data_IF_127326840953
#
_entry.id   IF_127326840953
#
_cell.length_a   1.000
_cell.length_b   1.000
_cell.length_c   1.000
_cell.angle_alpha   90.00
_cell.angle_beta   90.00
_cell.angle_gamma   90.00
#
_symmetry.space_group_name_H-M   'P 1'
#
loop_
_entity.id
_entity.type
_entity.pdbx_description
1 polymer ?
#
# COMPACT_ATOMS: atom_id res chain seq x y z
N UNK A 1 -26.69 -20.39 -6.43
CA UNK A 1 -25.93 -20.37 -6.08
C UNK A 1 -25.71 -19.57 -7.18
N UNK A 2 -26.12 -17.89 -7.39
CA UNK A 2 -26.37 -17.59 -8.75
C UNK A 2 -25.23 -17.48 -9.66
N UNK A 3 -25.74 -18.09 -11.24
CA UNK A 3 -24.22 -18.30 -12.19
C UNK A 3 -23.82 -17.08 -12.53
N UNK A 4 -22.88 -16.52 -11.56
CA UNK A 4 -21.73 -15.66 -12.26
C UNK A 4 -20.61 -16.11 -13.23
N UNK A 5 -21.32 -15.02 -14.39
CA UNK A 5 -21.06 -14.99 -16.20
C UNK A 5 -19.57 -15.24 -15.53
N UNK A 6 -18.96 -15.92 -16.88
CA UNK A 6 -17.34 -15.78 -17.10
C UNK A 6 -17.08 -14.58 -17.40
N UNK A 7 -17.98 -13.91 -18.31
CA UNK A 7 -17.72 -12.20 -18.07
C UNK A 7 -17.39 -11.47 -17.50
N UNK A 8 -18.10 -11.69 -16.32
CA UNK A 8 -18.26 -10.82 -15.30
C UNK A 8 -16.84 -11.35 -14.30
N UNK A 9 -16.86 -12.20 -14.56
CA UNK A 9 -15.31 -12.28 -13.62
C UNK A 9 -14.09 -11.84 -14.38
N UNK A 10 -13.68 -11.94 -15.96
CA UNK A 10 -12.99 -11.22 -16.25
C UNK A 10 -13.28 -9.60 -16.12
N UNK A 11 -14.38 -8.80 -15.91
CA UNK A 11 -14.50 -7.61 -16.32
C UNK A 11 -13.86 -7.44 -14.67
N UNK A 12 -14.31 -8.04 -13.49
CA UNK A 12 -13.85 -8.40 -12.72
C UNK A 12 -12.49 -8.18 -12.40
N UNK A 13 -12.34 -8.74 -12.47
CA UNK A 13 -10.11 -9.30 -12.76
C UNK A 13 -9.38 -8.27 -12.97
N UNK A 14 -9.97 -7.33 -14.57
CA UNK A 14 -9.73 -6.37 -15.07
C UNK A 14 -9.56 -5.02 -14.45
N UNK A 15 -10.84 -4.68 -13.92
CA UNK A 15 -11.29 -3.94 -12.45
C UNK A 15 -9.99 -4.27 -11.43
N UNK A 16 -9.55 -5.28 -10.94
CA UNK A 16 -8.95 -5.49 -9.93
C UNK A 16 -6.99 -5.31 -10.14
N UNK A 17 -7.09 -5.37 -11.22
CA UNK A 17 -5.51 -5.19 -11.72
C UNK A 17 -5.59 -3.56 -11.82
N UNK A 18 -6.39 -3.19 -12.22
CA UNK A 18 -6.47 -1.32 -12.29
C UNK A 18 -6.37 -0.75 -10.62
N UNK A 19 -7.05 -1.51 -9.58
CA UNK A 19 -7.04 -1.04 -8.38
C UNK A 19 -5.29 -1.22 -8.55
N UNK A 20 -4.81 -2.29 -8.51
CA UNK A 20 -4.00 -3.35 -8.32
C UNK A 20 -2.54 -1.86 -8.42
N UNK A 21 -2.72 -1.49 -9.65
CA UNK A 21 -1.77 -0.47 -10.92
C UNK A 21 -2.06 0.48 -9.87
N UNK A 22 -3.52 1.32 -9.44
CA UNK A 22 -3.47 2.14 -8.70
C UNK A 22 -2.74 2.45 -7.67
N UNK A 23 -2.90 1.45 -6.49
CA UNK A 23 -2.22 1.84 -5.17
C UNK A 23 -1.13 1.25 -5.67
N UNK A 24 -0.16 0.38 -6.56
CA UNK A 24 0.98 0.52 -6.43
C UNK A 24 1.76 1.58 -7.05
N UNK A 25 1.40 2.36 -8.47
CA UNK A 25 1.55 3.91 -8.72
C UNK A 25 1.73 4.87 -7.54
N UNK A 26 -0.07 5.07 -7.10
CA UNK A 26 0.41 6.12 -5.86
C UNK A 26 0.96 6.06 -4.62
N UNK A 27 1.95 4.61 -4.64
CA UNK A 27 2.76 4.96 -3.85
C UNK A 27 4.17 5.64 -3.76
N UNK A 28 4.61 5.01 -5.52
CA UNK A 28 5.70 5.64 -5.95
C UNK A 28 5.84 7.24 -5.97
N UNK A 29 4.75 7.61 -6.53
CA UNK A 29 4.56 8.67 -6.68
C UNK A 29 4.15 10.09 -5.13
N UNK A 30 4.16 8.62 -4.52
CA UNK A 30 3.66 9.76 -3.14
C UNK A 30 5.22 9.81 -2.53
N UNK A 31 6.01 8.54 -3.10
CA UNK A 31 7.83 8.65 -2.23
C UNK A 31 9.00 9.68 -3.11
N UNK A 32 8.47 9.84 -4.36
CA UNK A 32 9.74 10.52 -5.05
C UNK A 32 9.03 11.91 -5.51
N UNK A 33 8.07 12.45 -4.77
CA UNK A 33 7.77 13.53 -4.71
C UNK A 33 8.61 14.66 -3.76
N UNK A 34 8.83 15.76 -4.67
CA UNK A 34 10.30 16.64 -3.88
C UNK A 34 9.16 17.60 -2.84
N UNK A 35 9.36 17.17 -1.57
CA UNK A 35 9.27 17.24 -0.61
C UNK A 35 9.21 19.02 -0.13
N UNK A 36 10.28 20.02 -0.92
CA UNK A 36 10.54 21.48 -0.61
C UNK A 36 9.51 21.92 -1.29
N UNK A 37 9.14 21.59 -2.68
CA UNK A 37 8.56 22.25 -3.72
C UNK A 37 6.65 21.62 -3.11
N UNK A 38 6.54 20.61 -2.54
CA UNK A 38 5.38 19.53 -1.99
C UNK A 38 5.13 21.27 -0.85
N UNK A 39 6.44 21.45 -0.07
CA UNK A 39 5.55 22.40 1.21
C UNK A 39 5.33 23.57 0.87
N UNK A 40 6.05 24.38 0.02
CA UNK A 40 5.99 25.43 -1.31
C UNK A 40 4.80 25.57 -1.36
N UNK A 41 4.46 24.83 -2.29
CA UNK A 41 3.20 24.53 -2.60
C UNK A 41 1.65 24.68 -1.82
N UNK A 42 2.35 23.86 -0.52
CA UNK A 42 1.20 23.51 0.33
C UNK A 42 0.94 24.83 1.05
N UNK A 43 2.27 25.89 1.14
CA UNK A 43 1.94 27.01 1.47
C UNK A 43 1.17 28.41 1.09
N UNK A 44 1.45 28.29 -0.45
CA UNK A 44 0.48 29.08 -1.15
C UNK A 44 -0.52 28.63 -1.15
N UNK A 45 -0.78 28.18 -0.98
CA UNK A 45 -2.57 28.26 -0.23
C UNK A 45 -3.53 26.64 -1.19
N UNK A 46 -2.46 25.89 -1.99
CA UNK A 46 -2.40 24.57 -2.70
C UNK A 46 -3.39 23.17 -1.92
N UNK A 47 -4.45 23.09 -2.08
CA UNK A 47 -5.64 22.03 -1.09
C UNK A 47 -4.73 20.87 -1.81
N UNK A 48 -4.76 20.32 -2.69
CA UNK A 48 -4.05 19.17 -3.03
C UNK A 48 -2.63 18.91 -2.48
N UNK A 49 -1.46 19.61 -2.17
CA UNK A 49 -0.50 19.70 -2.12
C UNK A 49 -0.73 20.09 -0.18
N UNK A 50 -1.37 20.68 0.31
CA UNK A 50 -2.10 20.27 1.81
C UNK A 50 -2.27 19.30 1.88
N UNK A 51 -3.10 18.26 1.42
CA UNK A 51 -3.36 17.44 1.57
C UNK A 51 -2.40 15.84 1.40
N UNK A 52 -1.72 15.88 0.58
CA UNK A 52 -0.26 15.60 0.71
C UNK A 52 0.31 15.43 1.27
N UNK A 53 1.06 16.69 1.67
CA UNK A 53 2.01 16.91 2.73
C UNK A 53 1.10 16.33 4.26
N UNK A 54 0.02 16.15 4.53
CA UNK A 54 -0.64 15.48 5.53
C UNK A 54 -0.68 13.92 5.69
N UNK A 55 -0.62 13.48 4.41
CA UNK A 55 -0.67 12.24 4.15
C UNK A 55 1.05 11.52 4.73
N UNK A 56 1.91 12.53 4.06
CA UNK A 56 3.43 12.47 4.17
C UNK A 56 4.30 12.73 5.54
N UNK A 57 3.29 13.03 6.29
CA UNK A 57 3.76 13.13 8.09
C UNK A 57 4.10 12.63 8.56
N UNK A 58 3.50 10.91 8.43
CA UNK A 58 3.22 9.49 8.64
C UNK A 58 3.53 8.47 7.43
N UNK A 59 4.64 8.78 7.13
CA UNK A 59 4.57 7.98 5.33
C UNK A 59 4.58 6.53 5.32
N UNK A 60 4.87 6.11 6.77
CA UNK A 60 5.01 4.63 7.17
C UNK A 60 3.72 3.85 7.19
N UNK A 61 2.43 4.88 7.94
CA UNK A 61 1.03 4.45 7.53
C UNK A 61 0.40 4.52 6.00
N UNK A 62 0.89 4.98 5.63
CA UNK A 62 0.47 5.19 4.00
C UNK A 62 1.23 4.21 3.53
N UNK A 63 2.39 4.25 3.71
CA UNK A 63 3.20 2.69 2.76
C UNK A 63 2.21 1.06 3.30
N UNK A 64 2.23 0.88 4.66
CA UNK A 64 1.66 -0.07 5.13
C UNK A 64 -0.20 0.35 4.64
N UNK A 65 -0.50 0.91 4.56
CA UNK A 65 -2.05 0.93 3.74
C UNK A 65 -2.08 0.42 2.08
N UNK A 66 -1.29 1.14 1.57
CA UNK A 66 -1.22 1.01 0.26
C UNK A 66 -0.62 -0.49 -0.11
N UNK A 67 0.34 -0.85 0.52
CA UNK A 67 1.09 -2.46 0.62
C UNK A 67 -0.39 -3.41 0.52
N UNK A 68 -0.86 -3.16 2.05
CA UNK A 68 -2.12 -4.31 2.54
C UNK A 68 -3.17 -4.43 1.21
N UNK A 69 -3.54 -2.62 0.56
CA UNK A 69 -4.54 -3.06 -0.21
C UNK A 69 -4.02 -3.44 -1.48
N UNK A 70 -2.84 -3.02 -1.75
CA UNK A 70 -2.16 -3.91 -3.19
C UNK A 70 -2.32 -5.36 -3.04
N UNK A 71 -2.14 -5.66 -2.15
CA UNK A 71 -1.46 -7.89 -1.57
C UNK A 71 -2.98 -7.86 -1.38
N UNK A 72 -3.75 -7.18 -1.40
CA UNK A 72 -5.33 -7.84 -0.84
C UNK A 72 -6.18 -7.99 -2.28
N UNK A 73 -6.33 -7.07 -3.02
CA UNK A 73 -6.09 -6.95 -4.31
C UNK A 73 -6.06 -8.12 -5.56
N UNK A 74 -4.41 -8.16 -5.23
CA UNK A 74 -3.69 -9.30 -5.99
C UNK A 74 -4.11 -10.45 -5.55
N UNK A 75 -4.46 -11.00 -4.15
CA UNK A 75 -4.97 -12.11 -3.58
C UNK A 75 -6.16 -12.78 -4.66
N UNK A 76 -6.99 -11.38 -4.35
CA UNK A 76 -8.11 -11.49 -4.86
C UNK A 76 -8.01 -12.32 -6.67
N UNK A 77 -7.50 -11.09 -6.85
CA UNK A 77 -7.62 -11.50 -8.22
C UNK A 77 -6.92 -12.47 -9.01
N UNK A 78 -5.92 -13.67 -8.09
CA UNK A 78 -5.17 -14.40 -8.60
C UNK A 78 -6.17 -15.62 -7.90
N UNK A 79 -7.10 -15.21 -7.28
CA UNK A 79 -8.68 -16.40 -6.41
C UNK A 79 -9.50 -16.35 -7.76
N UNK A 80 -9.96 -15.10 -8.44
CA UNK A 80 -10.63 -15.33 -9.51
C UNK A 80 -10.26 -15.44 -11.36
N UNK A 81 -8.86 -15.47 -11.02
CA UNK A 81 -7.77 -15.88 -11.96
C UNK A 81 -7.94 -17.32 -11.75
N UNK A 82 -7.58 -17.78 -11.02
CA UNK A 82 -7.82 -19.47 -10.85
C UNK A 82 -9.15 -20.20 -11.42
N UNK A 83 -10.38 -19.65 -10.69
CA UNK A 83 -12.17 -19.86 -11.19
C UNK A 83 -11.88 -19.98 -12.61
N UNK A 84 -11.03 -18.21 -13.46
CA UNK A 84 -11.62 -18.25 -14.93
C UNK A 84 -10.98 -19.01 -15.93
N UNK A 85 -9.39 -19.70 -15.27
CA UNK A 85 -8.54 -20.31 -15.60
C UNK A 85 -9.20 -21.19 -15.61
N UNK A 86 -10.17 -22.33 -14.56
CA UNK A 86 -10.44 -23.67 -14.53
C UNK A 86 -11.85 -24.08 -15.32
N UNK A 87 -12.55 -22.88 -15.84
CA UNK A 87 -13.62 -22.44 -16.46
C UNK A 87 -13.56 -22.95 -17.72
N UNK A 88 -12.38 -21.73 -18.10
CA UNK A 88 -11.79 -21.88 -19.91
C UNK A 88 -11.27 -23.18 -20.16
N UNK A 89 -10.17 -23.86 -19.61
CA UNK A 89 -9.15 -24.50 -19.49
C UNK A 89 -9.25 -25.77 -18.92
N UNK A 90 -10.18 -25.96 -18.03
CA UNK A 90 -10.08 -26.99 -17.07
C UNK A 90 -8.80 -27.10 -16.06
N UNK A 91 -8.04 -28.25 -15.57
CA UNK A 91 -7.09 -28.89 -14.84
C UNK A 91 -6.09 -27.77 -15.25
N UNK A 92 -5.42 -27.89 -16.45
CA UNK A 92 -4.77 -27.24 -17.42
C UNK A 92 -5.07 -25.41 -17.21
N UNK A 93 -5.87 -24.91 -17.17
CA UNK A 93 -6.29 -23.50 -16.94
C UNK A 93 -5.77 -23.14 -15.49
N UNK A 94 -5.66 -23.94 -14.40
CA UNK A 94 -4.87 -23.10 -13.38
C UNK A 94 -3.53 -22.51 -13.31
N UNK A 95 -2.62 -23.89 -13.76
CA UNK A 95 -1.23 -23.08 -14.32
C UNK A 95 -1.10 -22.51 -15.76
N UNK A 96 -2.33 -21.90 -16.50
CA UNK A 96 -2.28 -20.80 -17.72
C UNK A 96 -2.73 -19.94 -17.05
N UNK A 97 -3.95 -19.83 -16.28
CA UNK A 97 -3.90 -18.32 -15.30
C UNK A 97 -3.29 -17.74 -14.46
N UNK A 98 -2.41 -18.87 -13.91
CA UNK A 98 -1.61 -18.47 -13.00
C UNK A 98 -0.22 -17.69 -13.24
N UNK A 99 0.21 -18.03 -14.42
CA UNK A 99 1.57 -17.90 -15.23
C UNK A 99 0.63 -16.06 -16.15
N UNK A 100 0.09 -16.14 -17.06
CA UNK A 100 -0.92 -15.20 -17.64
C UNK A 100 -0.96 -13.94 -16.28
N UNK A 101 -1.69 -14.01 -15.20
CA UNK A 101 -1.90 -13.52 -14.26
C UNK A 101 -0.84 -12.66 -13.44
N UNK A 102 0.16 -13.29 -13.17
CA UNK A 102 1.31 -13.23 -12.67
C UNK A 102 2.49 -12.17 -13.63
N UNK A 103 2.42 -12.90 -15.06
CA UNK A 103 2.76 -11.68 -15.87
C UNK A 103 1.82 -9.99 -16.19
N UNK A 104 0.90 -10.68 -16.44
CA UNK A 104 -0.19 -8.85 -16.20
C UNK A 104 0.20 -8.07 -15.09
N UNK A 105 -0.34 -8.93 -13.97
CA UNK A 105 0.36 -7.73 -12.41
C UNK A 105 1.87 -7.53 -12.65
N UNK A 106 2.84 -8.19 -12.71
CA UNK A 106 3.67 -7.46 -12.33
C UNK A 106 4.13 -6.55 -13.98
N UNK A 107 3.51 -6.58 -14.80
CA UNK A 107 4.07 -5.48 -15.72
C UNK A 107 3.21 -4.40 -15.90
N UNK A 108 1.86 -4.56 -15.51
CA UNK A 108 0.70 -3.74 -15.95
C UNK A 108 0.00 -3.32 -14.28
N UNK A 109 0.28 -3.91 -13.89
CA UNK A 109 -0.08 -3.51 -12.17
C UNK A 109 1.18 -2.87 -11.25
N UNK A 110 2.14 -3.34 -11.59
CA UNK A 110 3.85 -3.74 -10.82
C UNK A 110 4.46 -2.38 -11.34
N UNK A 111 5.29 -3.23 -12.61
CA UNK A 111 6.50 -2.50 -13.02
C UNK A 111 6.11 -0.97 -13.73
N UNK A 112 4.78 -1.17 -14.58
CA UNK A 112 4.19 -0.13 -15.54
C UNK A 112 4.11 1.49 -14.78
N UNK A 113 3.05 1.17 -13.96
CA UNK A 113 2.60 2.32 -12.82
C UNK A 113 3.48 2.64 -12.13
N UNK A 114 4.42 2.31 -11.48
CA UNK A 114 5.40 2.83 -10.80
C UNK A 114 6.70 3.20 -11.70
N UNK A 115 6.85 2.74 -12.45
CA UNK A 115 7.82 3.91 -13.52
C UNK A 115 7.20 4.99 -13.79
N UNK A 116 6.12 4.73 -14.44
CA UNK A 116 5.09 6.64 -14.54
C UNK A 116 5.20 7.45 -13.36
N UNK A 117 4.60 6.77 -12.42
CA UNK A 117 4.94 7.25 -11.11
C UNK A 117 6.09 8.54 -10.88
N UNK A 118 7.21 7.73 -10.92
CA UNK A 118 8.26 8.25 -10.36
C UNK A 118 8.76 9.03 -11.66
N UNK A 119 8.27 9.34 -12.65
CA UNK A 119 8.56 10.42 -14.11
C UNK A 119 6.91 11.10 -13.73
N UNK A 120 6.36 11.04 -13.03
CA UNK A 120 5.56 11.92 -12.79
C UNK A 120 5.20 12.34 -11.62
N UNK A 121 5.70 12.37 -10.37
CA UNK A 121 4.77 12.27 -9.24
C UNK A 121 3.66 13.18 -8.55
N UNK A 122 3.76 14.36 -9.22
CA UNK A 122 2.85 15.09 -8.59
C UNK A 122 1.32 14.86 -9.81
N UNK A 123 1.13 14.62 -10.61
CA UNK A 123 0.45 14.24 -11.47
C UNK A 123 -0.48 12.65 -10.92
N UNK A 124 0.32 11.90 -10.24
CA UNK A 124 -0.16 10.73 -9.62
C UNK A 124 -0.44 10.98 -7.92
N UNK A 125 0.05 11.59 -7.51
CA UNK A 125 0.12 11.78 -5.84
C UNK A 125 -0.98 12.98 -5.54
N UNK A 126 -0.83 13.92 -6.32
CA UNK A 126 -2.41 14.95 -5.91
C UNK A 126 -3.44 14.54 -5.94
N UNK A 127 -3.93 13.73 -7.22
CA UNK A 127 -5.42 12.88 -7.22
C UNK A 127 -5.76 11.62 -6.15
N UNK A 128 -4.18 10.98 -5.75
CA UNK A 128 -4.36 9.96 -5.30
C UNK A 128 -4.51 10.59 -3.62
N UNK A 129 -4.24 11.64 -3.51
CA UNK A 129 -4.88 12.28 -2.03
C UNK A 129 -5.81 11.96 -1.43
N UNK A 130 -7.17 12.11 -2.74
CA UNK A 130 -8.40 11.78 -2.01
C UNK A 130 -8.62 10.94 -1.98
N UNK A 131 -8.20 9.79 -2.40
CA UNK A 131 -8.81 8.10 -2.47
C UNK A 131 -7.90 8.10 -0.65
N UNK A 132 -6.69 7.84 -0.54
CA UNK A 132 -5.52 7.98 0.28
C UNK A 132 -5.78 8.39 1.27
N UNK A 133 -6.32 9.85 1.60
CA UNK A 133 -6.51 10.19 2.84
C UNK A 133 -7.62 9.41 3.67
N UNK A 134 -9.03 9.45 3.69
CA UNK A 134 -9.99 8.58 3.95
C UNK A 134 -9.55 7.15 4.43
N UNK A 135 -8.81 6.19 3.26
CA UNK A 135 -8.22 5.30 4.05
C UNK A 135 -7.00 5.05 4.58
N UNK A 136 -6.33 6.23 4.88
CA UNK A 136 -5.37 6.16 5.81
C UNK A 136 -6.03 6.43 7.42
N UNK A 137 -7.25 6.70 7.28
CA UNK A 137 -8.18 7.27 8.81
C UNK A 137 -8.75 5.78 9.32
N UNK A 138 -9.22 5.02 8.01
CA UNK A 138 -9.74 3.50 8.04
C UNK A 138 -8.69 2.61 9.01
N UNK A 139 -7.29 3.14 8.70
CA UNK A 139 -6.49 2.31 9.43
C UNK A 139 -5.54 2.36 10.73
N UNK A 140 -5.72 4.07 11.03
CA UNK A 140 -5.90 4.32 12.74
C UNK A 140 -6.22 3.58 13.84
N UNK A 141 -6.99 2.38 13.56
CA UNK A 141 -7.02 1.73 15.07
C UNK A 141 -6.50 0.62 14.81
N UNK A 142 -5.66 0.20 14.02
CA UNK A 142 -4.43 -0.88 13.88
C UNK A 142 -3.50 -0.36 14.08
N UNK A 143 -2.69 0.81 14.10
CA UNK A 143 -1.43 1.44 14.47
C UNK A 143 -1.59 2.16 15.54
N UNK A 144 -2.65 2.14 16.12
CA UNK A 144 -2.46 2.50 17.66
C UNK A 144 -2.63 1.15 18.35
N UNK A 145 -2.91 0.06 18.41
CA UNK A 145 -2.75 -1.41 18.87
C UNK A 145 -1.25 -2.00 18.45
N UNK A 146 -0.82 -1.52 17.27
CA UNK A 146 0.81 -1.76 17.22
C UNK A 146 1.97 -0.74 18.16
N UNK A 147 1.36 0.54 18.35
CA UNK A 147 2.39 1.15 19.20
C UNK A 147 1.98 1.36 20.19
N UNK A 148 1.12 0.70 21.28
CA UNK A 148 0.68 -0.09 22.49
C UNK A 148 1.60 -0.66 22.62
N UNK A 149 1.94 -1.72 21.69
CA UNK A 149 2.72 -3.29 21.96
C UNK A 149 4.18 -2.80 22.49
N UNK A 150 4.68 -2.17 20.99
CA UNK A 150 6.28 -1.12 21.22
C UNK A 150 6.67 -0.62 22.34
N UNK A 151 5.23 0.29 22.76
CA UNK A 151 5.75 1.12 24.34
C UNK A 151 5.63 0.57 25.26
N UNK A 152 5.23 -1.00 25.73
CA UNK A 152 5.67 -2.06 26.55
C UNK A 152 6.91 -2.27 26.25
N UNK A 153 7.39 -3.01 25.64
CA UNK A 153 8.80 -2.93 25.64
C UNK A 153 10.00 -2.16 25.72
N UNK A 154 10.06 -1.19 25.46
CA UNK A 154 10.99 -0.46 25.31
C UNK A 154 10.87 0.34 26.54
N UNK A 155 10.08 0.35 27.12
CA UNK A 155 9.84 0.60 28.73
C UNK A 155 10.86 -0.12 29.56
N UNK A 156 10.08 -1.48 29.31
CA UNK A 156 11.18 -2.52 30.65
C UNK A 156 12.53 -2.57 29.86
N UNK A 157 12.96 -2.20 29.16
CA UNK A 157 14.55 -2.52 28.66
C UNK A 157 15.40 -1.34 29.41
N UNK A 158 14.65 0.15 28.95
CA UNK A 158 15.12 1.13 29.86
C UNK A 158 15.64 1.20 31.21
N UNK A 159 14.37 0.59 31.93
CA UNK A 159 14.72 0.24 33.43
C UNK A 159 15.69 -0.64 33.11
N UNK A 160 15.84 -2.06 32.86
CA UNK A 160 16.86 -2.70 33.16
C UNK A 160 18.62 -2.10 32.49
N UNK A 161 18.17 -1.39 32.18
CA UNK A 161 20.00 -0.57 31.34
C UNK A 161 20.10 0.37 32.79
N UNK A 162 18.74 0.77 33.16
CA UNK A 162 19.12 2.50 33.95
C UNK A 162 19.95 1.89 35.18
N UNK A 163 18.99 0.48 35.81
CA UNK A 163 19.22 -0.64 37.01
C UNK A 163 20.88 -0.82 36.94
N UNK A 164 20.81 -1.16 36.03
CA UNK A 164 22.41 -1.75 35.49
C UNK A 164 23.35 -0.50 35.79
N UNK A 165 23.35 0.46 35.15
CA UNK A 165 24.20 1.69 35.26
C UNK A 165 24.12 2.17 36.82
N UNK A 166 23.43 2.31 37.37
CA UNK A 166 23.07 2.50 38.60
C UNK A 166 24.00 1.73 39.75
N UNK A 167 23.85 0.76 39.49
CA UNK A 167 24.55 -0.41 40.23
C UNK A 167 26.16 -1.27 40.06
N UNK A 168 26.22 -0.43 38.41
CA UNK A 168 28.02 -0.59 38.23
C UNK A 168 28.61 0.77 38.64
N UNK A 169 28.02 1.92 39.24
CA UNK A 169 28.34 3.64 39.57
C UNK A 169 28.60 2.94 41.39
N UNK A 170 28.26 1.65 41.75
CA UNK A 170 28.07 1.88 43.46
C UNK A 170 29.25 0.64 43.72
N UNK A 171 29.98 0.21 42.54
CA UNK A 171 30.87 -1.43 42.87
C UNK A 171 32.48 0.01 42.55
N UNK A 172 32.66 0.78 42.06
CA UNK A 172 33.85 1.82 42.18
C UNK A 172 33.71 3.05 43.10
#
# INVERSE_FOLDING_TARGET
MEHISTTTLIVTLIVMVVISAYFSGSETGMMTLNRYRLRHMAKQGNRQAKRVEKLLRKPDRLISLVLIGNNLVNILASALGTIVGMRLYGDAGVAIATGVLTFVVLVFAEVLPKTIAALYPEKVAYPSSLLLAPLQILMMPLGVVAQHHYSHSDAHDGYKNRYRRERGLKQR
#
